data_IF_622043794820
#
_entry.id   IF_622043794820
#
_cell.length_a   1.000
_cell.length_b   1.000
_cell.length_c   1.000
_cell.angle_alpha   90.00
_cell.angle_beta   90.00
_cell.angle_gamma   90.00
#
_symmetry.space_group_name_H-M   'P 1'
#
loop_
_entity.id
_entity.type
_entity.pdbx_description
1 polymer ?
#
# COMPACT_ATOMS: atom_id res chain seq x y z
N UNK A 1 -9.20 11.47 -10.41
CA UNK A 1 -8.89 12.76 -9.73
C UNK A 1 -9.10 12.05 -7.96
N UNK A 2 -8.30 11.97 -7.44
CA UNK A 2 -8.70 10.71 -5.61
C UNK A 2 -9.22 12.09 -4.53
N UNK A 3 -10.53 11.72 -4.35
CA UNK A 3 -10.80 12.94 -3.64
C UNK A 3 -11.64 11.84 -2.15
N UNK A 4 -12.13 12.77 -1.28
CA UNK A 4 -12.36 12.26 0.10
C UNK A 4 -13.72 11.45 0.05
N UNK A 5 -14.83 11.91 -0.97
CA UNK A 5 -16.09 10.12 -1.12
C UNK A 5 -15.18 8.94 -1.28
N UNK A 6 -14.67 9.11 -2.35
CA UNK A 6 -13.72 7.74 -3.08
C UNK A 6 -12.07 7.13 -2.03
N UNK A 7 -12.23 8.09 -1.11
CA UNK A 7 -10.92 7.41 0.13
C UNK A 7 -12.39 6.52 0.94
N UNK A 8 -13.31 7.32 1.39
CA UNK A 8 -14.60 7.03 2.18
C UNK A 8 -14.93 5.37 2.12
N UNK A 9 -15.61 5.58 0.71
CA UNK A 9 -15.98 4.24 -0.03
C UNK A 9 -14.87 3.23 0.00
N UNK A 10 -13.68 3.55 -0.36
CA UNK A 10 -13.22 1.97 -0.44
C UNK A 10 -11.98 2.08 1.08
N UNK A 11 -12.42 3.17 2.41
CA UNK A 11 -11.89 2.62 3.41
C UNK A 11 -13.12 1.63 4.01
N UNK A 12 -14.73 1.70 3.68
CA UNK A 12 -15.91 1.14 4.34
C UNK A 12 -15.43 0.10 3.70
N UNK A 13 -14.97 -0.31 2.45
CA UNK A 13 -15.20 -1.70 1.88
C UNK A 13 -14.11 -2.42 2.43
N UNK A 14 -12.81 -1.90 3.28
CA UNK A 14 -11.36 -2.66 3.61
C UNK A 14 -12.46 -2.87 5.02
N UNK A 15 -13.22 -2.52 5.66
CA UNK A 15 -13.97 -2.44 7.22
C UNK A 15 -14.22 -4.24 6.66
N UNK A 16 -15.08 -4.08 5.80
CA UNK A 16 -15.95 -5.30 5.71
C UNK A 16 -15.14 -6.56 5.15
N UNK A 17 -13.52 -6.15 4.52
CA UNK A 17 -12.99 -7.34 4.31
C UNK A 17 -12.35 -8.53 5.43
N UNK A 18 -11.79 -9.39 5.06
CA UNK A 18 -11.53 -10.15 6.07
C UNK A 18 -9.93 -9.70 6.36
N UNK A 19 -9.21 -9.34 5.98
CA UNK A 19 -7.77 -8.63 5.42
C UNK A 19 -7.58 -6.96 5.95
N UNK A 20 -8.62 -6.45 6.71
CA UNK A 20 -8.98 -5.04 6.82
C UNK A 20 -8.14 -4.27 5.58
N UNK A 21 -8.38 -4.81 4.39
CA UNK A 21 -7.97 -3.92 3.38
C UNK A 21 -8.55 -4.27 2.20
N UNK A 22 -8.31 -3.24 1.08
CA UNK A 22 -9.25 -3.20 -0.17
C UNK A 22 -7.93 -2.26 -1.15
N UNK A 23 -8.16 -2.87 -2.75
CA UNK A 23 -7.57 -1.54 -3.74
C UNK A 23 -8.46 -1.80 -4.50
N UNK A 24 -7.85 -0.18 -5.21
CA UNK A 24 -8.63 0.22 -6.40
C UNK A 24 -7.26 0.49 -7.47
N UNK A 25 -7.55 -0.24 -8.94
CA UNK A 25 -6.38 -0.16 -9.73
C UNK A 25 -7.28 0.92 -10.47
N UNK A 26 -6.04 1.52 -10.78
CA UNK A 26 -6.11 2.94 -11.98
C UNK A 26 -5.20 2.60 -13.55
N UNK A 27 -4.64 1.48 -13.32
CA UNK A 27 -4.37 0.69 -14.38
C UNK A 27 -5.85 -0.31 -15.02
N UNK A 28 -5.25 -0.30 -16.11
CA UNK A 28 -6.45 -1.29 -16.58
C UNK A 28 -5.55 -2.70 -17.21
N UNK A 29 -4.78 -2.91 -17.11
CA UNK A 29 -3.84 -4.18 -18.04
C UNK A 29 -2.49 -4.51 -16.78
N UNK A 30 -2.39 -5.53 -16.31
CA UNK A 30 -0.98 -6.04 -15.52
C UNK A 30 -0.07 -5.94 -16.53
N UNK A 31 -0.16 -6.07 -17.86
CA UNK A 31 0.92 -5.49 -18.78
C UNK A 31 1.28 -3.55 -19.02
N UNK A 32 1.05 -3.04 -18.25
CA UNK A 32 0.81 -1.52 -17.99
C UNK A 32 2.21 -1.45 -17.68
N UNK A 33 3.48 -0.22 -17.77
CA UNK A 33 4.68 -0.45 -17.10
C UNK A 33 4.89 -0.09 -15.42
N UNK A 34 3.73 0.81 -15.56
CA UNK A 34 3.34 0.86 -13.70
C UNK A 34 2.07 0.47 -13.61
N UNK A 35 1.78 -0.54 -12.61
CA UNK A 35 0.59 -0.29 -12.02
C UNK A 35 0.43 0.08 -10.45
N UNK A 36 -0.65 1.36 -11.30
CA UNK A 36 -0.84 2.09 -10.53
C UNK A 36 -2.42 1.60 -9.25
N UNK A 37 -2.55 1.78 -8.08
CA UNK A 37 -3.01 1.61 -7.01
C UNK A 37 -3.51 2.58 -5.83
N UNK A 38 -4.36 2.59 -5.52
CA UNK A 38 -5.27 3.28 -4.28
C UNK A 38 -5.59 2.32 -3.52
N UNK A 39 -5.20 2.12 -2.09
CA UNK A 39 -4.98 0.76 -1.46
C UNK A 39 -6.04 1.54 0.16
N UNK A 40 -6.95 0.97 0.38
CA UNK A 40 -7.33 1.38 1.72
C UNK A 40 -6.95 0.02 2.78
N UNK A 41 -6.53 0.88 4.19
CA UNK A 41 -5.70 -0.34 5.02
C UNK A 41 -6.46 0.34 6.13
N UNK A 42 -7.01 -0.98 6.64
CA UNK A 42 -7.78 -0.38 8.38
C UNK A 42 -6.99 -0.44 9.16
N UNK A 43 -6.75 -0.45 10.89
CA UNK A 43 -5.98 -0.56 11.73
C UNK A 43 -5.68 -2.12 12.02
N UNK A 44 -4.44 -2.80 12.13
CA UNK A 44 -4.89 -3.98 12.13
C UNK A 44 -4.45 -4.92 10.67
N UNK A 45 -4.62 -4.48 9.72
CA UNK A 45 -4.29 -4.79 8.28
C UNK A 45 -2.46 -5.04 8.38
N UNK A 46 -2.43 -6.38 7.77
CA UNK A 46 -0.62 -6.70 7.77
C UNK A 46 -0.23 -7.20 6.40
N UNK A 47 0.38 -6.40 5.46
CA UNK A 47 1.22 -7.09 4.53
C UNK A 47 2.09 -7.74 4.83
N UNK A 48 2.47 -8.95 4.25
CA UNK A 48 3.46 -9.47 4.47
C UNK A 48 4.88 -9.01 3.32
N UNK A 49 6.18 -9.14 4.44
CA UNK A 49 7.32 -8.58 3.44
C UNK A 49 7.00 -9.41 2.22
N UNK A 50 7.65 -8.92 0.92
CA UNK A 50 8.05 -9.57 -0.85
C UNK A 50 8.89 -8.61 -1.03
N UNK A 51 9.79 -9.41 -2.18
CA UNK A 51 10.70 -8.85 -3.26
C UNK A 51 10.30 -9.45 -4.43
N UNK A 52 10.73 -8.71 -5.48
CA UNK A 52 9.93 -9.42 -6.93
C UNK A 52 11.77 -9.55 -7.43
N UNK A 53 11.88 -10.95 -7.68
CA UNK A 53 13.54 -11.33 -7.76
C UNK A 53 13.34 -11.91 -9.57
N UNK A 54 12.81 -11.56 -10.36
CA UNK A 54 12.66 -12.88 -11.86
C UNK A 54 12.21 -11.42 -12.44
N UNK A 55 11.49 -10.08 -12.01
CA UNK A 55 11.22 -9.07 -13.21
C UNK A 55 11.08 -7.69 -11.95
N UNK A 56 12.43 -6.80 -11.87
CA UNK A 56 12.20 -5.83 -11.37
C UNK A 56 11.30 -4.65 -11.06
N UNK A 57 10.33 -4.31 -10.38
CA UNK A 57 9.42 -3.81 -10.49
C UNK A 57 9.45 -2.89 -9.00
N UNK A 58 10.25 -1.89 -9.26
CA UNK A 58 10.01 -0.71 -8.53
C UNK A 58 8.74 -0.18 -8.02
N UNK A 59 9.00 -0.08 -6.71
CA UNK A 59 7.13 0.14 -5.98
C UNK A 59 8.18 1.42 -5.38
N UNK A 60 6.58 2.24 -5.21
CA UNK A 60 6.77 3.95 -4.74
C UNK A 60 5.47 3.50 -4.18
N UNK A 61 5.72 4.19 -2.32
CA UNK A 61 4.36 4.14 -1.48
C UNK A 61 4.32 6.12 -1.51
N UNK A 62 3.02 6.13 -1.19
CA UNK A 62 2.48 7.62 -1.16
C UNK A 62 1.13 7.55 -0.11
N UNK A 63 1.44 7.79 1.25
CA UNK A 63 0.16 7.96 2.62
C UNK A 63 -0.41 9.35 2.29
N UNK A 64 -1.69 9.19 1.13
CA UNK A 64 -2.91 10.04 1.44
C UNK A 64 -3.42 10.75 2.33
N UNK A 65 -3.63 10.17 3.09
CA UNK A 65 -4.54 9.97 4.32
C UNK A 65 -3.85 8.98 5.61
N UNK A 66 -4.02 9.28 6.48
CA UNK A 66 -3.12 8.32 7.92
C UNK A 66 -2.36 8.56 8.15
N UNK A 67 -1.75 6.49 8.25
CA UNK A 67 -0.26 6.86 8.68
C UNK A 67 -0.34 5.41 8.50
N UNK A 68 1.33 4.58 8.28
CA UNK A 68 1.78 3.42 8.19
C UNK A 68 3.19 3.14 8.80
N UNK A 69 3.58 2.11 9.28
CA UNK A 69 4.76 1.21 9.18
C UNK A 69 5.15 0.50 7.88
N UNK A 70 6.56 1.16 7.62
CA UNK A 70 7.21 0.45 6.25
C UNK A 70 8.26 -0.53 7.16
N UNK A 71 8.53 -1.62 6.89
CA UNK A 71 9.46 -2.66 7.57
C UNK A 71 10.19 -2.99 6.37
N UNK A 72 11.35 -2.52 5.80
CA UNK A 72 12.77 -2.61 4.74
C UNK A 72 13.21 -4.28 6.25
N UNK A 73 13.59 -4.95 5.22
CA UNK A 73 14.25 -6.05 5.25
C UNK A 73 15.31 -6.25 4.81
N UNK A 74 16.80 -6.76 5.22
CA UNK A 74 17.76 -7.16 4.48
C UNK A 74 17.46 -8.71 3.87
N UNK A 75 18.26 -9.13 3.20
CA UNK A 75 18.35 -10.22 2.48
C UNK A 75 18.24 -11.76 3.32
N UNK A 76 19.09 -11.57 4.58
CA UNK A 76 18.94 -12.55 5.39
C UNK A 76 17.38 -12.54 6.29
N UNK A 77 16.80 -11.59 6.44
CA UNK A 77 15.60 -11.24 6.85
C UNK A 77 15.43 -10.76 8.52
N UNK A 78 16.65 -9.71 8.31
CA UNK A 78 16.64 -9.68 9.60
C UNK A 78 15.92 -7.60 8.84
N UNK A 79 15.33 -7.13 9.99
CA UNK A 79 14.80 -5.90 9.61
C UNK A 79 16.35 -4.81 9.59
N UNK A 80 16.18 -4.30 8.39
CA UNK A 80 17.47 -3.25 7.90
C UNK A 80 16.64 -1.96 8.44
N UNK A 81 15.07 -1.56 8.51
CA UNK A 81 14.77 -0.32 8.78
C UNK A 81 13.23 -0.26 9.36
N UNK A 82 12.69 0.66 10.36
CA UNK A 82 11.46 0.54 10.39
C UNK A 82 10.91 2.42 9.69
N UNK A 83 10.23 2.89 8.80
CA UNK A 83 9.94 3.83 8.98
C UNK A 83 8.40 3.94 8.71
N UNK A 84 8.37 5.38 10.15
CA UNK A 84 6.62 5.83 9.90
C UNK A 84 6.38 6.96 8.68
N UNK A 85 5.17 6.23 8.25
CA UNK A 85 5.27 7.06 7.06
C UNK A 85 3.64 8.11 7.16
N UNK A 86 3.35 9.10 7.17
CA UNK A 86 2.42 9.93 7.28
C UNK A 86 1.46 10.29 6.47
N UNK A 87 0.54 10.82 6.63
CA UNK A 87 -0.05 11.98 5.53
C UNK A 87 0.50 13.39 6.16
N UNK A 88 1.27 14.48 5.05
CA UNK A 88 1.62 15.70 5.17
C UNK A 88 2.64 15.65 5.92
N UNK A 89 3.89 15.06 6.26
CA UNK A 89 4.84 15.44 6.89
C UNK A 89 5.80 15.56 5.68
N UNK A 90 5.55 16.27 4.67
CA UNK A 90 6.57 16.75 3.71
C UNK A 90 7.20 17.99 4.53
#
# INVERSE_FOLDING_TARGET
>A
MIDNNMMDALSEEAHKSPRLRKNFNFHESHNEPSQRLLNAMEPGSYIRPHRHLTDPKPEAFLVIRGHVALVVFEDDGRVESVVQLRAGSG
#
